data_IF_022773991817
#
_entry.id   IF_022773991817
#
_cell.length_a   1.000
_cell.length_b   1.000
_cell.length_c   1.000
_cell.angle_alpha   90.00
_cell.angle_beta   90.00
_cell.angle_gamma   90.00
#
_symmetry.space_group_name_H-M   'P 1'
#
loop_
_entity.id
_entity.type
_entity.pdbx_description
1 polymer ?
#
# COMPACT_ATOMS: atom_id res chain seq x y z
N UNK A 1 10.48 -24.98 -43.64
CA UNK A 1 10.90 -24.41 -44.48
C UNK A 1 9.72 -23.75 -45.23
N UNK A 2 10.13 -22.34 -45.44
CA UNK A 2 9.30 -21.53 -46.08
C UNK A 2 7.85 -21.20 -45.72
N UNK A 3 7.61 -19.95 -45.21
CA UNK A 3 6.97 -18.41 -45.53
C UNK A 3 5.91 -18.14 -46.78
N UNK A 4 5.48 -17.12 -46.29
CA UNK A 4 4.82 -15.88 -47.02
C UNK A 4 3.19 -15.99 -46.89
N UNK A 5 2.19 -15.40 -46.34
CA UNK A 5 2.11 -14.19 -46.36
C UNK A 5 1.07 -13.99 -47.62
N UNK A 6 -0.54 -13.26 -47.37
CA UNK A 6 -1.31 -12.32 -48.17
C UNK A 6 -1.84 -11.96 -46.75
N UNK A 7 -1.64 -10.59 -46.90
CA UNK A 7 -2.32 -9.59 -47.59
C UNK A 7 -3.86 -9.09 -47.53
N UNK A 8 -4.21 -8.71 -46.74
CA UNK A 8 -5.92 -7.92 -46.62
C UNK A 8 -5.21 -6.19 -46.25
N UNK A 9 -5.00 -5.60 -47.04
CA UNK A 9 -4.90 -4.04 -47.30
C UNK A 9 -6.46 -3.31 -47.71
N UNK A 10 -7.23 -2.43 -46.46
CA UNK A 10 -7.57 -1.46 -46.35
C UNK A 10 -8.84 -1.26 -47.23
N UNK A 11 -9.77 -0.69 -46.28
CA UNK A 11 -10.55 0.42 -46.45
C UNK A 11 -11.03 0.82 -45.39
N UNK A 12 -10.90 2.34 -44.86
CA UNK A 12 -10.94 2.32 -43.06
C UNK A 12 -12.77 3.13 -42.92
N UNK A 13 -12.88 2.32 -42.00
CA UNK A 13 -14.56 2.90 -41.08
C UNK A 13 -14.08 3.26 -39.83
N UNK A 14 -13.90 4.75 -39.56
CA UNK A 14 -13.32 4.93 -38.47
C UNK A 14 -14.36 4.38 -37.46
N UNK A 15 -14.42 3.71 -36.75
CA UNK A 15 -15.27 3.35 -35.13
C UNK A 15 -14.35 3.51 -34.38
N UNK A 16 -14.19 4.51 -33.19
CA UNK A 16 -13.98 4.57 -32.34
C UNK A 16 -13.76 3.62 -31.29
N UNK A 17 -12.93 2.58 -31.04
CA UNK A 17 -13.01 1.85 -30.08
C UNK A 17 -13.67 2.30 -28.37
N UNK A 18 -14.61 1.66 -28.25
CA UNK A 18 -15.41 1.95 -27.03
C UNK A 18 -14.28 2.03 -26.19
N UNK A 19 -14.03 3.01 -25.46
CA UNK A 19 -13.40 3.14 -24.29
C UNK A 19 -13.84 1.75 -23.50
N UNK A 20 -12.41 1.29 -22.46
CA UNK A 20 -12.59 0.42 -21.64
C UNK A 20 -13.66 0.60 -20.52
N UNK A 21 -14.04 1.71 -20.04
CA UNK A 21 -15.16 2.25 -19.22
C UNK A 21 -16.72 2.55 -19.85
N UNK A 22 -16.74 2.33 -21.42
CA UNK A 22 -18.35 1.74 -21.81
C UNK A 22 -18.37 0.50 -21.77
N UNK A 23 -17.15 -0.65 -22.34
CA UNK A 23 -17.64 -1.65 -22.18
C UNK A 23 -17.68 -1.91 -21.26
N UNK A 24 -17.39 -1.88 -19.83
CA UNK A 24 -17.44 -2.14 -18.48
C UNK A 24 -18.92 -1.47 -18.21
N UNK A 25 -19.29 -0.38 -18.42
CA UNK A 25 -20.72 -0.11 -17.97
C UNK A 25 -21.97 -0.91 -18.80
N UNK A 26 -21.39 -1.40 -20.00
CA UNK A 26 -22.29 -2.31 -20.58
C UNK A 26 -22.06 -3.58 -19.54
N UNK A 27 -21.05 -4.32 -19.20
CA UNK A 27 -20.69 -5.19 -18.55
C UNK A 27 -21.80 -5.24 -17.18
N UNK A 28 -21.45 -4.43 -16.84
CA UNK A 28 -22.63 -3.80 -15.00
C UNK A 28 -23.66 -3.41 -15.77
N UNK A 29 -24.27 -2.92 -16.63
CA UNK A 29 -26.02 -3.07 -16.85
C UNK A 29 -26.59 -4.75 -17.41
N UNK A 30 -25.87 -5.43 -17.76
CA UNK A 30 -26.67 -6.44 -18.37
C UNK A 30 -26.95 -8.04 -18.35
N UNK A 31 -26.68 -7.82 -16.99
CA UNK A 31 -26.88 -8.93 -16.19
C UNK A 31 -28.01 -9.19 -14.42
N UNK A 32 -28.49 -8.48 -14.27
CA UNK A 32 -28.74 -7.87 -12.91
C UNK A 32 -30.62 -7.66 -12.67
N UNK A 33 -31.04 -8.83 -11.80
CA UNK A 33 -32.44 -8.75 -11.14
C UNK A 33 -32.92 -7.36 -10.52
N UNK A 34 -32.91 -6.37 -11.39
CA UNK A 34 -32.76 -5.41 -11.12
C UNK A 34 -33.69 -4.70 -9.89
N UNK A 35 -32.85 -4.12 -8.47
CA UNK A 35 -33.45 -3.16 -7.65
C UNK A 35 -33.27 -2.16 -8.17
N UNK A 36 -33.61 -1.08 -7.69
CA UNK A 36 -33.90 0.16 -8.60
C UNK A 36 -32.94 0.86 -8.26
N UNK A 37 -31.52 1.24 -9.11
CA UNK A 37 -30.42 2.00 -8.46
C UNK A 37 -30.95 3.43 -8.52
N UNK A 38 -31.94 4.00 -9.09
CA UNK A 38 -32.47 5.90 -8.65
C UNK A 38 -32.69 5.45 -7.46
N UNK A 39 -33.83 4.72 -7.03
CA UNK A 39 -34.21 4.82 -5.51
C UNK A 39 -33.04 4.79 -4.71
N UNK A 40 -32.40 3.53 -4.70
CA UNK A 40 -31.05 3.53 -3.92
C UNK A 40 -30.29 4.52 -3.69
N UNK A 41 -30.05 5.50 -5.10
CA UNK A 41 -29.40 6.42 -4.83
C UNK A 41 -30.12 7.68 -4.13
N UNK A 42 -31.48 7.83 -4.41
CA UNK A 42 -32.20 8.43 -3.52
C UNK A 42 -31.74 8.22 -1.69
N UNK A 43 -32.19 7.11 -1.18
CA UNK A 43 -31.84 7.06 -0.37
C UNK A 43 -30.50 7.30 0.28
N UNK A 44 -29.42 6.75 -0.49
CA UNK A 44 -28.39 6.92 0.09
C UNK A 44 -27.84 8.59 0.02
N UNK A 45 -28.69 9.39 -0.80
CA UNK A 45 -28.62 11.45 -0.87
C UNK A 45 -29.25 11.26 0.36
N UNK A 46 -30.52 11.21 0.95
CA UNK A 46 -31.36 11.56 2.06
C UNK A 46 -30.18 11.07 3.42
N UNK A 47 -29.30 10.19 3.56
CA UNK A 47 -28.65 9.85 4.45
C UNK A 47 -27.86 10.89 4.69
N UNK A 48 -27.04 11.47 4.04
CA UNK A 48 -26.42 12.96 4.58
C UNK A 48 -27.05 13.84 4.81
N UNK A 49 -28.36 13.99 4.27
CA UNK A 49 -29.18 14.95 5.11
C UNK A 49 -29.56 15.11 6.34
N UNK A 50 -29.04 15.78 7.30
CA UNK A 50 -29.91 15.86 8.82
C UNK A 50 -31.23 15.53 8.97
N UNK A 51 -32.32 16.14 8.19
CA UNK A 51 -33.89 16.04 8.45
C UNK A 51 -34.03 14.55 7.87
N UNK A 52 -33.56 13.96 7.22
CA UNK A 52 -33.88 12.71 6.53
C UNK A 52 -33.13 11.57 7.00
N UNK A 53 -31.85 11.66 7.75
CA UNK A 53 -30.84 10.49 8.10
C UNK A 53 -31.59 9.94 8.89
N UNK A 54 -32.12 9.81 9.70
CA UNK A 54 -32.80 8.55 10.61
C UNK A 54 -33.82 7.82 9.77
N UNK A 55 -34.84 8.29 9.11
CA UNK A 55 -35.64 7.40 7.96
C UNK A 55 -34.86 6.90 6.77
N UNK A 56 -33.58 7.51 6.21
CA UNK A 56 -33.19 6.71 5.59
C UNK A 56 -32.43 5.96 5.90
N UNK A 57 -32.08 5.72 7.18
CA UNK A 57 -31.20 4.89 7.46
C UNK A 57 -31.70 3.34 7.84
N UNK A 58 -33.39 3.34 8.56
CA UNK A 58 -34.44 2.69 8.52
C UNK A 58 -34.86 2.17 7.56
N UNK A 59 -35.08 2.41 6.37
CA UNK A 59 -35.15 2.16 5.13
C UNK A 59 -34.10 0.97 4.38
N UNK A 60 -33.05 1.47 4.65
CA UNK A 60 -31.12 0.64 4.37
C UNK A 60 -31.86 -0.22 5.51
N UNK A 61 -31.80 -0.23 6.30
CA UNK A 61 -32.17 -1.23 7.62
C UNK A 61 -32.78 -2.36 7.09
N UNK A 62 -34.44 -1.75 6.38
CA UNK A 62 -35.32 -3.05 5.92
C UNK A 62 -34.96 -3.72 4.49
N UNK A 63 -34.15 -2.86 3.58
CA UNK A 63 -33.31 -3.53 2.65
C UNK A 63 -32.69 -4.46 2.32
N UNK A 64 -31.83 -3.91 3.33
CA UNK A 64 -30.17 -4.47 3.51
C UNK A 64 -29.81 -5.97 3.06
N UNK A 65 -31.48 -6.76 3.71
CA UNK A 65 -31.09 -8.36 3.48
C UNK A 65 -32.14 -8.86 2.45
N UNK A 66 -32.06 -8.09 1.44
CA UNK A 66 -32.95 -8.38 -0.18
C UNK A 66 -31.64 -8.75 -0.47
N UNK A 67 -31.36 -9.98 -1.31
CA UNK A 67 -30.73 -10.52 -2.24
C UNK A 67 -30.42 -9.55 -3.72
N UNK A 68 -29.50 -9.24 -4.03
CA UNK A 68 -29.00 -7.85 -4.95
C UNK A 68 -28.51 -6.84 -4.46
N UNK A 69 -29.21 -6.14 -3.13
CA UNK A 69 -29.11 -4.95 -2.66
C UNK A 69 -27.32 -5.04 -2.41
N UNK A 70 -26.04 -5.72 -2.31
CA UNK A 70 -25.04 -5.23 -2.51
C UNK A 70 -24.12 -5.21 -3.48
N UNK A 71 -24.59 -5.89 -4.50
CA UNK A 71 -24.00 -5.61 -6.08
C UNK A 71 -24.67 -4.50 -6.28
N UNK A 72 -26.28 -3.89 -6.16
CA UNK A 72 -26.34 -2.91 -6.20
C UNK A 72 -25.80 -1.84 -6.07
N UNK A 73 -25.25 -1.61 -4.64
CA UNK A 73 -24.89 -0.72 -3.60
C UNK A 73 -23.64 -0.48 -4.93
N UNK A 74 -22.40 -1.57 -4.78
CA UNK A 74 -21.23 -1.30 -5.24
C UNK A 74 -21.75 -0.78 -6.70
N UNK A 75 -22.64 -1.11 -7.53
CA UNK A 75 -22.96 -0.41 -8.90
C UNK A 75 -23.44 0.94 -8.92
N UNK A 76 -24.07 1.41 -8.06
CA UNK A 76 -24.74 3.05 -7.49
C UNK A 76 -22.92 3.22 -7.06
N UNK A 77 -22.50 2.97 -6.18
CA UNK A 77 -21.06 3.66 -5.63
C UNK A 77 -20.31 3.96 -6.78
N UNK A 78 -20.17 2.71 -8.17
CA UNK A 78 -19.46 3.43 -9.44
C UNK A 78 -19.67 3.82 -10.28
N UNK A 79 -21.36 4.74 -10.25
CA UNK A 79 -21.59 5.72 -11.42
C UNK A 79 -21.42 7.22 -11.03
N UNK A 80 -20.51 7.53 -11.97
CA UNK A 80 -19.88 8.95 -12.21
C UNK A 80 -21.42 9.99 -12.34
N UNK A 81 -22.57 9.48 -12.58
CA UNK A 81 -23.52 10.50 -12.65
C UNK A 81 -23.75 10.65 -11.14
N UNK A 82 -23.29 9.98 -10.11
CA UNK A 82 -23.83 10.38 -8.80
C UNK A 82 -22.53 10.87 -8.21
N UNK A 83 -23.37 12.24 -7.29
CA UNK A 83 -22.51 13.03 -6.65
C UNK A 83 -21.52 12.53 -5.87
N UNK A 84 -20.29 12.54 -5.74
CA UNK A 84 -18.96 12.09 -4.88
C UNK A 84 -19.65 11.77 -3.38
N UNK A 85 -20.22 12.68 -2.51
CA UNK A 85 -20.64 13.06 -1.15
C UNK A 85 -21.43 11.28 -1.45
N UNK A 86 -22.60 11.40 -1.75
CA UNK A 86 -23.57 10.21 -2.09
C UNK A 86 -22.53 8.67 -2.29
N UNK A 87 -21.42 9.03 -3.33
CA UNK A 87 -20.91 7.75 -3.58
C UNK A 87 -20.18 7.42 -2.64
N UNK A 88 -19.50 8.45 -1.47
CA UNK A 88 -18.79 8.03 -0.48
C UNK A 88 -20.03 7.09 0.48
N UNK A 89 -20.72 7.94 1.21
CA UNK A 89 -22.19 7.50 1.92
C UNK A 89 -22.43 5.75 1.53
N UNK A 90 -22.84 5.91 -0.04
CA UNK A 90 -22.56 4.15 -0.53
C UNK A 90 -21.86 3.48 -0.34
N UNK A 91 -20.18 3.71 -0.68
CA UNK A 91 -18.94 2.50 0.13
C UNK A 91 -18.78 2.44 0.99
N UNK A 92 -18.80 3.74 2.21
CA UNK A 92 -19.07 3.37 3.73
C UNK A 92 -20.08 2.32 4.04
N UNK A 93 -21.08 2.70 3.58
CA UNK A 93 -22.18 1.74 3.31
C UNK A 93 -22.04 0.00 3.72
N UNK A 94 -21.43 0.27 2.12
CA UNK A 94 -20.71 -1.27 1.56
C UNK A 94 -19.80 -1.57 2.22
N UNK A 95 -18.77 -1.00 2.90
CA UNK A 95 -17.56 -1.61 3.44
C UNK A 95 -18.25 -2.18 5.05
N UNK A 96 -19.52 -1.33 5.28
CA UNK A 96 -19.85 -1.76 6.95
C UNK A 96 -20.36 -3.07 6.70
N UNK A 97 -21.36 -2.94 5.65
CA UNK A 97 -22.21 -4.73 5.27
C UNK A 97 -21.24 -5.52 4.71
N UNK A 98 -20.44 -5.71 4.09
CA UNK A 98 -19.37 -6.60 3.81
C UNK A 98 -18.42 -6.68 4.91
N UNK A 99 -18.25 -6.29 5.86
CA UNK A 99 -17.54 -6.09 7.13
C UNK A 99 -18.45 -7.02 8.22
N UNK A 100 -19.52 -6.61 8.22
CA UNK A 100 -20.47 -7.00 9.28
C UNK A 100 -21.18 -8.67 8.79
N UNK A 101 -21.17 -8.53 7.42
CA UNK A 101 -21.96 -10.10 7.00
C UNK A 101 -21.56 -10.62 5.99
N UNK A 102 -20.08 -10.72 5.56
CA UNK A 102 -19.33 -11.59 4.81
C UNK A 102 -19.05 -13.21 5.66
N UNK A 103 -18.82 -12.83 6.67
CA UNK A 103 -18.48 -14.64 7.50
C UNK A 103 -20.07 -14.71 7.63
N UNK A 104 -20.15 -16.16 7.80
CA UNK A 104 -20.95 -17.05 7.78
C UNK A 104 -21.24 -17.14 9.57
N UNK A 105 -21.95 -16.69 10.10
CA UNK A 105 -22.13 -16.59 11.98
C UNK A 105 -22.87 -18.16 11.79
N UNK A 106 -21.87 -19.13 13.13
CA UNK A 106 -22.49 -20.06 13.13
C UNK A 106 -23.68 -19.63 13.94
N UNK A 107 -25.47 -20.69 14.01
CA UNK A 107 -26.56 -20.68 14.68
C UNK A 107 -26.33 -21.10 16.01
N UNK A 108 -26.30 -20.04 17.25
CA UNK A 108 -26.41 -20.62 18.56
C UNK A 108 -27.96 -21.26 18.63
N UNK A 109 -28.32 -22.30 19.09
CA UNK A 109 -29.34 -23.19 19.40
C UNK A 109 -30.30 -21.83 20.30
N UNK A 110 -31.14 -21.61 19.67
CA UNK A 110 -32.36 -20.35 20.36
C UNK A 110 -31.92 -18.98 19.89
N UNK A 111 -31.09 -18.66 19.34
CA UNK A 111 -30.63 -17.31 18.55
C UNK A 111 -31.39 -16.84 17.35
N UNK A 112 -31.78 -15.73 16.73
CA UNK A 112 -32.10 -15.86 15.46
C UNK A 112 -30.80 -15.90 14.68
N UNK A 113 -31.12 -16.65 13.35
CA UNK A 113 -30.16 -16.97 12.32
C UNK A 113 -29.48 -15.34 11.78
N UNK A 114 -28.15 -15.33 12.20
CA UNK A 114 -27.39 -14.08 11.99
C UNK A 114 -27.62 -13.89 10.60
N UNK A 115 -27.60 -12.37 10.08
CA UNK A 115 -27.27 -11.49 9.06
C UNK A 115 -26.35 -12.02 8.12
N UNK A 116 -26.42 -12.77 6.86
CA UNK A 116 -25.15 -13.16 6.35
C UNK A 116 -25.63 -12.89 4.66
N UNK A 117 -24.41 -12.41 3.86
CA UNK A 117 -24.83 -11.90 2.45
C UNK A 117 -24.79 -13.46 1.69
N UNK A 118 -26.36 -13.04 1.09
CA UNK A 118 -26.27 -14.75 0.59
C UNK A 118 -24.91 -14.95 -0.10
N UNK A 119 -24.56 -16.05 -1.47
CA UNK A 119 -23.67 -16.22 -1.99
C UNK A 119 -23.73 -15.69 -3.40
N UNK A 120 -24.92 -15.70 -3.60
CA UNK A 120 -24.80 -14.69 -5.22
C UNK A 120 -24.45 -13.58 -5.08
N UNK A 121 -24.65 -12.88 -4.28
CA UNK A 121 -24.44 -11.38 -4.25
C UNK A 121 -22.84 -11.41 -3.04
N UNK A 122 -22.24 -12.22 -3.06
CA UNK A 122 -20.83 -12.35 -2.81
C UNK A 122 -19.98 -12.72 -3.95
N UNK A 123 -20.50 -13.42 -5.21
CA UNK A 123 -19.91 -13.95 -5.92
C UNK A 123 -20.20 -12.93 -6.54
N UNK A 124 -20.98 -11.90 -6.83
CA UNK A 124 -20.97 -10.81 -7.75
C UNK A 124 -20.09 -9.64 -7.44
N UNK A 125 -20.12 -9.36 -6.17
CA UNK A 125 -19.23 -8.43 -5.19
C UNK A 125 -17.74 -9.15 -5.74
N UNK A 126 -17.41 -10.30 -5.35
CA UNK A 126 -16.18 -11.10 -6.03
C UNK A 126 -15.59 -10.74 -7.13
N UNK A 127 -16.36 -10.89 -8.26
CA UNK A 127 -16.58 -10.52 -9.36
C UNK A 127 -16.23 -9.25 -9.84
N UNK A 128 -16.33 -8.03 -9.08
CA UNK A 128 -16.40 -6.56 -9.80
C UNK A 128 -15.58 -5.96 -8.64
N UNK A 129 -15.32 -5.87 -7.56
CA UNK A 129 -14.71 -5.51 -6.45
C UNK A 129 -13.26 -5.07 -6.76
N UNK A 130 -12.18 -5.93 -7.53
CA UNK A 130 -11.37 -5.37 -8.35
C UNK A 130 -10.89 -4.57 -9.11
N UNK A 131 -12.05 -4.43 -10.05
CA UNK A 131 -12.29 -3.69 -11.16
C UNK A 131 -12.57 -2.18 -10.76
N UNK A 132 -13.64 -2.53 -9.81
CA UNK A 132 -14.15 -1.50 -9.14
C UNK A 132 -13.23 -0.64 -7.92
N UNK A 133 -11.93 -1.49 -7.85
CA UNK A 133 -10.83 -0.42 -6.82
C UNK A 133 -10.44 0.05 -7.73
N UNK A 134 -9.76 -0.38 -8.90
CA UNK A 134 -8.76 0.18 -10.26
C UNK A 134 -9.66 1.39 -10.49
N UNK A 135 -11.13 1.67 -10.98
CA UNK A 135 -11.83 2.50 -11.75
C UNK A 135 -12.17 3.95 -10.88
N UNK A 136 -12.05 3.45 -9.53
CA UNK A 136 -12.65 4.25 -8.78
C UNK A 136 -11.70 5.38 -8.37
N UNK A 137 -12.22 6.41 -7.89
CA UNK A 137 -11.35 8.17 -7.22
C UNK A 137 -11.02 6.92 -6.13
N UNK A 138 -9.62 8.11 -5.68
CA UNK A 138 -9.23 7.35 -4.36
C UNK A 138 -10.05 7.56 -3.03
N UNK A 139 -10.94 8.63 -2.85
CA UNK A 139 -11.68 8.59 -1.78
C UNK A 139 -12.77 7.34 -1.39
N UNK A 140 -13.25 6.68 -2.98
CA UNK A 140 -13.79 5.55 -2.45
C UNK A 140 -13.21 4.50 -2.81
N UNK A 141 -11.66 4.31 -3.38
CA UNK A 141 -10.83 2.92 -3.59
C UNK A 141 -10.55 2.69 -1.91
N UNK A 142 -9.92 3.37 -1.20
CA UNK A 142 -9.69 3.87 0.39
C UNK A 142 -10.53 2.67 0.63
N UNK A 143 -11.83 2.69 0.72
CA UNK A 143 -13.51 2.39 1.84
C UNK A 143 -13.47 0.88 0.74
N UNK A 144 -13.15 0.67 -0.68
CA UNK A 144 -13.55 -0.69 -1.39
C UNK A 144 -12.31 -2.04 -1.12
N UNK A 145 -11.08 -0.85 -0.56
CA UNK A 145 -9.41 -1.98 -0.36
C UNK A 145 -10.12 -2.45 1.39
N UNK A 146 -11.01 -1.98 1.93
CA UNK A 146 -11.53 -2.03 3.28
C UNK A 146 -11.97 -3.28 2.91
N UNK A 147 -13.13 -3.54 1.97
CA UNK A 147 -14.20 -4.44 1.68
C UNK A 147 -13.29 -4.78 1.46
N UNK A 148 -12.40 -5.37 0.63
CA UNK A 148 -11.47 -5.87 -0.34
C UNK A 148 -10.72 -7.09 1.14
N UNK A 149 -9.80 -6.47 1.66
CA UNK A 149 -9.34 -6.78 2.66
C UNK A 149 -10.37 -8.13 4.02
N UNK A 150 -11.68 -7.70 4.32
CA UNK A 150 -12.65 -8.51 5.11
C UNK A 150 -12.80 -9.86 3.66
N UNK A 151 -12.92 -9.57 2.45
CA UNK A 151 -13.23 -10.64 1.80
C UNK A 151 -11.61 -11.70 1.38
N UNK A 152 -11.01 -11.04 1.30
CA UNK A 152 -9.73 -11.76 1.09
C UNK A 152 -9.58 -12.92 2.70
N UNK A 153 -9.53 -12.08 3.54
CA UNK A 153 -9.71 -13.03 5.15
C UNK A 153 -10.65 -14.54 5.00
N UNK A 154 -11.74 -14.31 4.72
CA UNK A 154 -12.45 -15.34 4.63
C UNK A 154 -12.71 -16.27 3.38
N UNK A 155 -12.81 -15.77 2.22
CA UNK A 155 -12.19 -16.60 0.73
C UNK A 155 -11.16 -17.01 0.33
N UNK A 156 -10.42 -16.40 0.59
CA UNK A 156 -8.55 -16.50 -0.34
C UNK A 156 -7.71 -17.35 0.88
N UNK A 157 -7.38 -18.82 0.46
CA UNK A 157 -7.29 -18.51 -0.95
C UNK A 157 -8.27 -19.97 -1.84
N UNK A 158 -9.62 -20.75 -0.54
CA UNK A 158 -9.82 -21.42 -0.78
C UNK A 158 -11.29 -21.28 -1.96
N UNK A 159 -12.10 -20.00 -1.96
CA UNK A 159 -13.31 -20.16 -2.36
C UNK A 159 -12.99 -18.98 -3.67
N UNK A 160 -11.94 -18.18 -3.54
CA UNK A 160 -11.58 -17.00 -4.47
C UNK A 160 -10.18 -17.11 -4.67
N UNK A 161 -9.34 -17.74 -5.76
CA UNK A 161 -7.85 -17.61 -6.43
C UNK A 161 -7.63 -16.28 -7.44
N UNK A 162 -9.08 -16.02 -8.02
CA UNK A 162 -9.22 -15.42 -9.23
C UNK A 162 -8.39 -13.85 -8.96
N UNK A 163 -7.93 -13.66 -7.71
CA UNK A 163 -8.20 -11.97 -7.30
C UNK A 163 -6.63 -12.07 -8.41
N UNK A 164 -5.43 -13.22 -7.71
CA UNK A 164 -4.32 -13.02 -8.30
C UNK A 164 -4.50 -12.57 -9.35
N UNK A 165 -5.50 -13.53 -10.58
CA UNK A 165 -5.24 -13.37 -12.23
C UNK A 165 -5.60 -12.03 -11.98
N UNK A 166 -6.62 -11.52 -11.45
CA UNK A 166 -7.08 -10.17 -11.94
C UNK A 166 -6.13 -8.76 -11.90
N UNK A 167 -5.14 -9.14 -10.18
CA UNK A 167 -4.00 -8.45 -10.38
C UNK A 167 -3.07 -8.48 -11.44
N UNK A 168 -2.27 -9.85 -11.55
CA UNK A 168 -1.19 -10.17 -12.79
C UNK A 168 -1.60 -8.99 -14.14
N UNK A 169 -3.13 -9.13 -14.44
CA UNK A 169 -3.77 -8.66 -15.93
C UNK A 169 -3.91 -7.04 -15.39
N UNK A 170 -4.14 -6.48 -14.54
CA UNK A 170 -4.23 -5.32 -14.36
C UNK A 170 -2.27 -4.79 -14.37
N UNK A 171 -1.58 -5.28 -13.82
CA UNK A 171 -0.47 -5.25 -13.42
C UNK A 171 0.53 -4.94 -15.18
N UNK A 172 -0.47 -5.84 -16.15
CA UNK A 172 0.01 -5.35 -17.29
C UNK A 172 -0.28 -4.55 -18.26
N UNK A 173 -1.66 -3.99 -18.09
CA UNK A 173 -1.95 -2.97 -19.01
C UNK A 173 -0.88 -1.75 -18.29
N UNK A 174 -0.34 -0.73 -18.99
CA UNK A 174 0.13 0.10 -18.83
C UNK A 174 -0.72 1.37 -19.05
N UNK A 175 -1.12 1.40 -17.23
CA UNK A 175 -2.30 2.50 -17.20
C UNK A 175 -1.66 3.20 -15.96
N UNK A 176 -1.14 3.69 -15.15
CA UNK A 176 -1.10 4.26 -13.62
C UNK A 176 -2.23 4.20 -13.04
N UNK A 177 -3.53 4.39 -13.24
CA UNK A 177 -4.33 3.84 -12.37
C UNK A 177 -4.73 2.52 -11.82
N UNK A 178 -4.72 1.83 -13.13
CA UNK A 178 -5.04 0.19 -12.86
C UNK A 178 -3.42 -0.39 -12.54
N UNK A 179 -2.52 0.06 -11.99
CA UNK A 179 -0.96 -0.48 -11.31
C UNK A 179 -1.31 -0.01 -9.73
N UNK A 180 -1.62 0.79 -9.70
CA UNK A 180 -2.34 1.41 -8.53
C UNK A 180 -3.29 0.63 -7.99
N UNK A 181 -4.54 0.56 -8.20
CA UNK A 181 -5.65 -0.28 -7.92
C UNK A 181 -4.97 -1.58 -8.00
N UNK A 182 -4.28 -2.15 -8.75
CA UNK A 182 -3.98 -3.73 -8.63
C UNK A 182 -2.64 -3.79 -7.33
N UNK A 183 -2.13 -2.84 -7.31
CA UNK A 183 -1.16 -3.20 -6.17
C UNK A 183 -1.76 -2.85 -4.78
N UNK A 184 -3.16 -1.75 -4.98
CA UNK A 184 -3.50 -1.84 -3.55
C UNK A 184 -3.98 -2.98 -3.14
N UNK A 185 -4.94 -3.44 -4.12
CA UNK A 185 -5.45 -5.03 -4.06
C UNK A 185 -4.68 -6.02 -3.78
N UNK A 186 -3.00 -6.22 -3.86
CA UNK A 186 -2.00 -7.09 -3.61
C UNK A 186 -1.51 -6.10 -2.08
N UNK A 187 -1.51 -5.28 -1.89
CA UNK A 187 -1.19 -4.95 0.03
C UNK A 187 -2.23 -5.71 0.37
N UNK A 188 -3.37 -5.66 0.03
CA UNK A 188 -4.54 -5.66 1.57
C UNK A 188 -4.38 -7.87 1.77
N UNK A 189 -3.78 -7.97 0.13
CA UNK A 189 -3.24 -9.59 0.10
C UNK A 189 -2.22 -10.39 0.79
N UNK A 190 -0.85 -9.54 0.60
CA UNK A 190 0.17 -9.75 1.58
C UNK A 190 -0.53 -9.14 3.49
N UNK A 191 -1.23 -8.16 3.69
CA UNK A 191 -1.09 -7.73 4.77
C UNK A 191 -2.27 -8.90 5.36
N UNK A 192 -3.71 -9.70 4.81
CA UNK A 192 -3.88 -11.14 5.51
C UNK A 192 -3.02 -12.14 6.08
N UNK A 193 -1.57 -11.63 5.30
CA UNK A 193 -0.91 -13.29 5.81
C UNK A 193 0.11 -12.31 6.68
N UNK A 194 0.48 -10.99 7.19
CA UNK A 194 1.32 -10.03 7.91
C UNK A 194 1.50 -11.24 9.66
N UNK A 195 0.86 -11.76 9.96
CA UNK A 195 0.82 -12.26 11.41
C UNK A 195 0.83 -13.61 11.26
N UNK A 196 0.78 -14.24 9.70
CA UNK A 196 0.40 -15.98 9.51
C UNK A 196 1.61 -16.47 9.93
N UNK A 197 1.98 -17.46 10.11
CA UNK A 197 3.19 -18.46 10.26
C UNK A 197 3.55 -19.00 9.27
N UNK A 198 4.70 -19.41 8.83
CA UNK A 198 5.56 -19.48 7.53
C UNK A 198 4.39 -20.80 6.88
N UNK A 199 4.32 -21.66 7.59
CA UNK A 199 3.40 -22.96 6.91
C UNK A 199 2.28 -22.37 6.45
N UNK A 200 1.45 -21.75 7.28
CA UNK A 200 0.21 -20.67 6.55
C UNK A 200 0.35 -19.84 5.34
N UNK A 201 1.39 -19.55 5.00
CA UNK A 201 2.15 -18.10 3.79
C UNK A 201 1.69 -19.06 2.77
N UNK A 202 1.98 -20.44 2.48
CA UNK A 202 2.27 -21.01 1.57
C UNK A 202 1.31 -20.27 0.29
N UNK A 203 0.30 -20.11 0.37
CA UNK A 203 -0.66 -19.54 -0.87
C UNK A 203 -0.39 -18.25 -0.96
N UNK A 204 0.25 -17.58 -0.36
CA UNK A 204 0.69 -16.02 -0.90
C UNK A 204 1.69 -16.27 -1.23
N UNK A 205 3.07 -17.16 -1.00
CA UNK A 205 4.18 -17.02 -1.79
C UNK A 205 3.89 -17.87 -2.84
N UNK A 206 2.83 -18.84 -3.49
CA UNK A 206 2.30 -19.04 -4.76
C UNK A 206 2.31 -17.88 -5.78
N UNK A 207 1.19 -17.31 -5.31
CA UNK A 207 0.82 -15.70 -5.52
C UNK A 207 1.60 -14.69 -6.15
N UNK A 208 3.01 -14.91 -4.77
CA UNK A 208 3.78 -14.19 -5.42
C UNK A 208 4.98 -14.39 -5.92
N UNK A 209 5.31 -15.95 -6.67
CA UNK A 209 6.31 -16.61 -7.29
C UNK A 209 5.32 -15.74 -8.98
N UNK A 210 4.24 -15.06 -9.01
CA UNK A 210 3.55 -14.97 -10.35
C UNK A 210 3.97 -13.20 -10.14
N UNK A 211 3.51 -12.61 -9.29
CA UNK A 211 3.37 -11.18 -8.63
C UNK A 211 4.54 -10.31 -8.50
N UNK A 212 6.00 -11.25 -7.96
CA UNK A 212 6.86 -10.48 -7.35
C UNK A 212 7.63 -9.77 -8.70
N UNK A 213 7.51 -10.84 -9.95
CA UNK A 213 8.76 -10.23 -10.91
C UNK A 213 8.03 -9.00 -11.68
N UNK A 214 6.29 -9.65 -11.44
CA UNK A 214 5.75 -8.28 -12.68
C UNK A 214 6.18 -6.89 -11.25
N UNK A 215 6.12 -6.80 -10.34
CA UNK A 215 6.40 -5.63 -9.09
C UNK A 215 7.41 -5.02 -9.59
N UNK A 216 8.56 -6.21 -9.70
CA UNK A 216 9.81 -5.51 -10.08
C UNK A 216 10.26 -4.65 -11.81
N UNK A 217 9.69 -5.59 -12.32
CA UNK A 217 9.74 -5.01 -13.65
C UNK A 217 9.38 -3.47 -13.92
N UNK A 218 7.88 -3.75 -12.92
CA UNK A 218 7.64 -2.28 -13.07
C UNK A 218 7.70 -1.12 -12.18
N UNK A 219 8.55 -1.10 -10.76
CA UNK A 219 9.59 -0.37 -10.44
C UNK A 219 10.70 -0.24 -11.50
N UNK A 220 11.65 -1.00 -11.95
CA UNK A 220 12.55 -0.69 -12.29
C UNK A 220 12.28 0.33 -14.03
N UNK A 221 11.17 -0.26 -14.81
CA UNK A 221 10.54 0.63 -15.75
C UNK A 221 10.67 2.29 -15.41
N UNK A 222 10.00 2.54 -13.74
CA UNK A 222 9.24 3.79 -13.62
C UNK A 222 10.49 4.78 -12.90
N UNK A 223 11.73 3.93 -12.91
CA UNK A 223 12.88 4.58 -11.89
C UNK A 223 13.29 5.89 -12.85
N UNK A 224 13.39 6.48 -13.90
CA UNK A 224 13.30 7.38 -14.36
C UNK A 224 12.19 8.56 -14.47
N UNK A 225 11.23 7.95 -14.64
CA UNK A 225 10.04 8.93 -14.42
C UNK A 225 9.83 9.50 -13.29
N UNK A 226 9.48 10.68 -12.80
CA UNK A 226 9.71 11.63 -11.38
C UNK A 226 8.38 12.57 -11.67
N UNK A 227 7.61 11.95 -12.09
CA UNK A 227 6.06 12.73 -12.40
C UNK A 227 5.65 11.84 -11.11
N UNK A 228 4.74 12.63 -10.32
CA UNK A 228 3.82 12.31 -9.19
C UNK A 228 2.92 11.15 -8.92
N UNK A 229 2.06 10.57 -9.87
CA UNK A 229 1.79 9.26 -10.21
C UNK A 229 2.97 8.44 -10.36
N UNK A 230 3.74 8.13 -10.86
CA UNK A 230 5.03 7.13 -10.76
C UNK A 230 5.16 6.90 -10.08
N UNK A 231 5.81 7.96 -9.10
CA UNK A 231 6.13 7.90 -7.66
C UNK A 231 5.19 7.65 -6.58
N UNK A 232 3.92 7.94 -6.77
CA UNK A 232 3.16 7.06 -5.97
C UNK A 232 3.13 5.48 -6.31
N UNK A 233 2.81 5.22 -6.99
CA UNK A 233 2.78 3.70 -7.68
C UNK A 233 4.36 3.13 -7.21
N UNK A 234 5.60 3.52 -7.90
CA UNK A 234 6.71 2.98 -6.97
C UNK A 234 6.55 3.01 -5.30
N UNK A 235 6.11 4.12 -4.60
CA UNK A 235 6.03 3.76 -2.87
C UNK A 235 4.99 2.79 -2.83
N UNK A 236 4.02 2.63 -3.43
CA UNK A 236 2.97 1.45 -3.35
C UNK A 236 3.76 -0.05 -3.50
N UNK A 237 4.80 -0.40 -4.29
CA UNK A 237 5.51 -1.38 -4.74
C UNK A 237 6.23 -1.01 -3.92
N UNK A 238 6.71 -0.57 -3.08
CA UNK A 238 8.10 -0.74 -1.85
C UNK A 238 6.88 -1.01 -0.59
N UNK A 239 5.89 -0.61 -0.43
CA UNK A 239 5.32 -0.95 0.53
C UNK A 239 4.32 -2.37 0.45
N UNK A 240 4.16 -3.02 -0.79
CA UNK A 240 3.99 -3.83 -0.96
C UNK A 240 5.09 -4.96 -0.78
N UNK A 241 6.36 -4.53 -1.20
CA UNK A 241 7.75 -5.60 -0.35
C UNK A 241 8.13 -5.35 0.92
N UNK A 242 8.06 -4.61 1.87
CA UNK A 242 8.52 -4.42 2.68
C UNK A 242 7.25 -4.90 3.68
N UNK A 243 6.03 -5.00 3.07
CA UNK A 243 5.03 -6.02 3.94
C UNK A 243 5.38 -7.61 3.55
N UNK A 244 5.39 -8.06 2.35
CA UNK A 244 5.89 -9.46 2.28
C UNK A 244 7.01 -9.75 3.20
N UNK A 245 8.36 -9.12 3.47
CA UNK A 245 9.35 -9.31 4.39
C UNK A 245 9.19 -9.15 5.79
N UNK A 246 8.42 -8.02 6.28
CA UNK A 246 8.22 -7.98 7.37
C UNK A 246 8.85 -8.82 8.19
N UNK A 247 8.11 -9.61 8.84
CA UNK A 247 8.15 -10.69 9.64
C UNK A 247 8.49 -11.85 9.02
N UNK A 248 8.38 -12.61 8.23
CA UNK A 248 8.98 -13.58 7.37
C UNK A 248 9.72 -13.18 6.22
N UNK A 249 10.96 -13.41 6.15
CA UNK A 249 11.67 -13.47 4.68
C UNK A 249 11.66 -15.37 4.14
N UNK A 250 10.92 -15.30 3.05
CA UNK A 250 10.66 -16.53 2.71
C UNK A 250 11.75 -16.64 1.46
N UNK A 251 12.87 -17.41 1.60
CA UNK A 251 14.30 -17.29 1.51
C UNK A 251 13.93 -18.39 -0.04
N UNK A 252 12.68 -19.15 -0.28
CA UNK A 252 12.58 -20.09 -1.27
C UNK A 252 12.05 -19.05 -2.54
N UNK A 253 11.47 -18.13 -2.16
CA UNK A 253 10.86 -17.11 -3.36
C UNK A 253 11.64 -16.18 -3.23
N UNK A 254 12.34 -15.63 -2.32
CA UNK A 254 13.52 -13.99 -1.98
C UNK A 254 14.76 -15.08 -2.41
N UNK A 255 14.96 -15.61 -3.57
CA UNK A 255 16.54 -16.12 -3.49
C UNK A 255 17.34 -14.98 -3.48
N UNK A 256 18.82 -15.56 -3.64
CA UNK A 256 20.02 -15.01 -3.29
C UNK A 256 20.09 -13.75 -4.92
N UNK A 257 19.60 -13.83 -5.90
CA UNK A 257 19.55 -13.30 -6.89
C UNK A 257 18.49 -12.21 -6.77
N UNK A 258 16.49 -12.57 -6.35
CA UNK A 258 15.94 -11.68 -6.41
C UNK A 258 16.03 -10.79 -5.35
N UNK A 259 16.54 -11.22 -4.34
CA UNK A 259 17.23 -10.42 -3.31
C UNK A 259 18.02 -9.06 -3.64
N UNK A 260 19.29 -9.57 -4.23
CA UNK A 260 20.55 -8.48 -4.94
C UNK A 260 19.93 -7.61 -5.68
N UNK A 261 18.55 -8.05 -6.35
CA UNK A 261 17.68 -7.05 -7.65
C UNK A 261 16.99 -6.19 -6.61
N UNK A 262 16.42 -6.47 -5.29
CA UNK A 262 15.38 -5.69 -4.84
C UNK A 262 16.36 -5.01 -4.22
N UNK A 263 17.49 -5.56 -3.63
CA UNK A 263 18.93 -4.24 -2.88
C UNK A 263 19.41 -3.08 -3.64
N UNK A 264 19.55 -3.53 -4.74
CA UNK A 264 19.74 -2.02 -5.93
C UNK A 264 18.23 -1.11 -6.26
N UNK A 265 16.88 -2.03 -6.07
CA UNK A 265 16.23 -0.90 -6.54
C UNK A 265 16.19 -0.28 -5.11
N UNK A 266 16.03 -0.79 -3.91
CA UNK A 266 16.25 -0.03 -2.34
C UNK A 266 17.19 0.69 -2.21
N UNK A 267 18.34 1.07 -2.57
CA UNK A 267 19.64 1.30 -2.95
C UNK A 267 19.33 2.92 -3.29
N UNK A 268 18.97 2.43 -5.19
CA UNK A 268 18.79 3.52 -6.23
C UNK A 268 17.41 4.55 -5.66
N UNK A 269 16.18 3.97 -5.61
CA UNK A 269 15.55 4.80 -4.76
C UNK A 269 16.43 6.03 -3.59
N UNK A 270 17.11 5.40 -2.74
CA UNK A 270 17.71 6.12 -1.95
C UNK A 270 18.39 7.58 -2.47
N UNK A 271 18.95 6.89 -3.70
CA UNK A 271 20.36 7.67 -4.52
C UNK A 271 19.87 8.47 -5.05
N UNK A 272 18.23 8.50 -5.95
CA UNK A 272 17.77 9.58 -6.85
C UNK A 272 17.72 10.86 -5.95
N UNK A 273 18.12 12.13 -6.23
CA UNK A 273 17.70 13.35 -5.77
C UNK A 273 16.40 13.56 -5.59
N UNK A 274 15.50 14.16 -4.69
CA UNK A 274 14.49 14.74 -4.44
C UNK A 274 14.11 16.03 -5.38
N UNK A 275 12.91 15.88 -6.21
CA UNK A 275 13.28 17.10 -7.55
C UNK A 275 13.27 18.51 -6.64
N UNK A 276 13.72 19.87 -7.03
CA UNK A 276 14.02 21.19 -6.79
C UNK A 276 12.94 21.62 -6.56
N UNK A 277 11.73 21.11 -7.37
CA UNK A 277 10.46 21.93 -7.21
C UNK A 277 9.80 21.71 -5.74
N UNK A 278 10.11 20.57 -5.22
CA UNK A 278 9.49 20.53 -4.25
C UNK A 278 10.01 20.88 -3.07
N UNK A 279 10.87 22.41 -2.75
CA UNK A 279 11.41 22.61 -2.14
C UNK A 279 10.55 23.57 -2.17
N UNK A 280 9.71 24.37 -3.24
CA UNK A 280 8.09 25.20 -3.10
C UNK A 280 7.29 25.44 -2.06
N UNK A 281 7.21 23.69 -1.43
CA UNK A 281 6.04 23.57 -0.97
C UNK A 281 6.94 23.84 0.59
N UNK A 282 5.82 24.17 1.59
CA UNK A 282 6.36 24.55 2.65
C UNK A 282 6.51 23.59 3.57
N UNK A 283 7.62 23.72 4.47
CA UNK A 283 8.30 22.95 5.25
C UNK A 283 7.50 21.73 5.84
N UNK A 284 6.60 21.65 6.41
CA UNK A 284 5.43 20.99 7.32
C UNK A 284 4.94 20.44 5.92
N UNK A 285 4.69 20.57 5.44
CA UNK A 285 4.25 19.75 4.25
C UNK A 285 4.73 18.92 3.39
N UNK A 286 6.13 19.15 3.37
CA UNK A 286 7.12 18.33 2.07
C UNK A 286 7.38 17.26 2.56
N UNK A 287 7.01 16.29 3.58
CA UNK A 287 6.99 15.35 4.51
C UNK A 287 5.56 14.23 3.61
N UNK A 288 4.89 15.01 3.18
CA UNK A 288 3.72 14.36 2.97
C UNK A 288 4.14 13.85 1.03
N UNK A 289 4.90 14.90 0.68
CA UNK A 289 5.26 13.99 -1.00
C UNK A 289 5.60 13.01 -1.03
N UNK A 290 5.14 12.78 -2.34
CA UNK A 290 5.16 11.21 -2.82
C UNK A 290 6.92 10.55 -2.83
N UNK A 291 7.74 11.68 -2.84
CA UNK A 291 9.13 11.11 -3.12
C UNK A 291 10.11 10.88 -1.71
N UNK A 292 9.33 11.80 -0.63
CA UNK A 292 9.92 12.02 0.83
C UNK A 292 8.90 10.14 1.38
N UNK A 293 8.29 9.87 1.08
CA UNK A 293 7.13 8.84 1.29
C UNK A 293 7.77 7.33 0.74
N UNK A 294 8.08 7.48 -0.69
CA UNK A 294 8.93 6.60 -0.96
C UNK A 294 10.12 6.10 -0.54
N UNK A 295 11.18 7.45 -0.41
CA UNK A 295 12.38 7.02 0.19
C UNK A 295 12.53 6.25 1.77
N UNK A 296 11.04 7.06 2.20
CA UNK A 296 10.67 6.27 3.95
C UNK A 296 10.95 4.98 3.40
N UNK A 297 9.57 4.58 2.42
CA UNK A 297 9.88 3.19 2.30
C UNK A 297 11.07 2.07 2.34
N UNK A 298 12.10 3.05 1.15
CA UNK A 298 12.96 2.58 0.67
C UNK A 298 13.94 1.96 2.06
N UNK A 299 14.14 3.01 2.92
CA UNK A 299 14.59 3.41 4.34
C UNK A 299 14.53 2.23 4.82
N UNK A 300 12.95 2.55 5.61
CA UNK A 300 12.50 1.17 6.08
C UNK A 300 12.59 -0.01 6.24
N UNK A 301 12.78 -0.21 5.18
CA UNK A 301 12.80 -1.69 4.02
C UNK A 301 14.13 -2.43 4.50
N UNK A 302 15.22 -1.20 4.36
CA UNK A 302 16.60 -1.30 4.41
C UNK A 302 16.80 -1.56 5.49
N UNK A 303 16.47 -0.85 7.24
CA UNK A 303 16.70 -1.11 8.35
C UNK A 303 15.86 -2.42 8.78
N UNK A 304 14.82 -2.34 8.08
CA UNK A 304 13.85 -3.78 8.96
C UNK A 304 14.70 -5.35 8.61
N UNK A 305 15.79 -5.20 7.39
CA UNK A 305 16.08 -6.41 6.83
C UNK A 305 17.37 -6.28 7.54
N UNK A 306 17.96 -5.13 7.99
CA UNK A 306 19.28 -5.20 8.94
C UNK A 306 18.85 -5.81 10.29
N UNK A 307 18.05 -5.01 10.87
CA UNK A 307 17.61 -5.44 12.32
C UNK A 307 17.21 -6.93 12.65
N UNK A 308 16.55 -7.62 11.44
CA UNK A 308 15.65 -8.77 11.57
C UNK A 308 16.50 -9.91 10.93
N UNK A 309 17.56 -9.46 10.00
CA UNK A 309 18.11 -10.61 8.98
C UNK A 309 19.26 -10.30 8.71
N UNK A 310 19.96 -9.38 9.17
CA UNK A 310 21.45 -8.83 8.31
C UNK A 310 22.56 -9.27 9.78
N UNK A 311 21.96 -9.78 11.19
CA UNK A 311 22.71 -10.11 12.35
C UNK A 311 22.93 -11.45 12.29
N UNK A 312 24.21 -12.19 12.12
CA UNK A 312 24.29 -13.79 12.17
C UNK A 312 23.89 -13.40 13.74
N UNK A 313 24.35 -12.82 14.73
CA UNK A 313 24.50 -13.21 15.94
C UNK A 313 22.92 -13.13 16.47
N UNK A 314 21.93 -12.37 16.22
CA UNK A 314 20.69 -12.10 16.48
C UNK A 314 19.72 -12.65 15.37
N UNK A 315 20.10 -13.50 14.29
CA UNK A 315 19.02 -14.14 13.26
C UNK A 315 18.33 -15.55 14.14
N UNK A 316 17.69 -16.09 13.67
CA UNK A 316 17.23 -17.59 13.55
C UNK A 316 18.11 -18.18 12.82
N UNK A 317 18.23 -19.33 12.82
CA UNK A 317 19.59 -20.67 12.38
C UNK A 317 19.02 -20.53 11.14
N UNK A 318 18.29 -20.53 10.40
CA UNK A 318 17.68 -20.46 8.76
C UNK A 318 18.16 -19.30 8.28
N UNK A 319 18.69 -17.95 8.75
CA UNK A 319 18.98 -16.74 8.16
C UNK A 319 20.55 -16.37 8.41
N UNK A 320 21.40 -17.68 9.49
CA UNK A 320 22.72 -17.29 9.81
C UNK A 320 23.25 -17.37 8.55
N UNK A 321 23.81 -18.50 7.93
CA UNK A 321 24.17 -18.08 6.32
C UNK A 321 23.91 -17.13 5.35
N UNK A 322 22.50 -16.20 5.45
CA UNK A 322 21.83 -14.85 4.77
C UNK A 322 22.62 -14.04 5.33
N UNK A 323 22.29 -13.58 6.75
CA UNK A 323 23.07 -12.78 7.50
C UNK A 323 24.56 -12.90 6.42
N UNK A 324 25.15 -13.68 7.40
CA UNK A 324 26.65 -13.23 7.05
C UNK A 324 26.79 -12.82 5.56
N UNK A 325 26.20 -13.72 4.51
CA UNK A 325 26.26 -12.59 3.33
C UNK A 325 25.78 -11.35 2.91
N UNK A 326 24.90 -11.02 3.57
CA UNK A 326 24.02 -9.78 3.52
C UNK A 326 25.26 -8.68 4.27
N UNK A 327 25.92 -8.97 5.43
CA UNK A 327 26.87 -8.47 6.00
C UNK A 327 27.65 -7.79 4.76
N UNK A 328 28.44 -8.73 4.39
CA UNK A 328 29.60 -9.11 3.65
C UNK A 328 29.62 -7.96 2.18
N UNK A 329 28.24 -8.34 1.17
CA UNK A 329 27.97 -7.94 0.24
C UNK A 329 27.46 -6.70 0.15
N UNK A 330 26.32 -6.15 0.91
CA UNK A 330 25.46 -5.23 0.64
C UNK A 330 25.87 -3.51 1.62
N UNK A 331 26.06 -4.51 3.18
CA UNK A 331 26.32 -3.20 3.75
C UNK A 331 27.28 -2.06 3.74
N UNK A 332 28.19 -2.31 3.14
CA UNK A 332 29.41 -1.38 2.74
C UNK A 332 28.42 -0.01 1.83
N UNK A 333 27.82 -0.75 0.32
CA UNK A 333 27.11 0.15 -0.61
C UNK A 333 25.90 0.66 0.15
N UNK A 334 25.04 0.29 0.95
CA UNK A 334 23.85 0.78 1.97
C UNK A 334 24.34 2.02 2.27
N UNK A 335 25.57 1.57 3.78
CA UNK A 335 25.90 2.57 4.43
C UNK A 335 26.38 4.11 3.25
N UNK A 336 27.33 4.07 2.32
CA UNK A 336 27.70 4.70 1.34
C UNK A 336 26.55 6.15 0.88
N UNK A 337 25.55 5.48 0.59
CA UNK A 337 23.95 5.83 0.26
C UNK A 337 23.40 6.80 1.40
N UNK A 338 23.38 5.62 2.59
CA UNK A 338 22.73 6.69 4.03
C UNK A 338 23.59 7.59 4.54
N UNK A 339 25.09 7.68 4.21
CA UNK A 339 26.12 8.59 4.84
C UNK A 339 25.90 10.05 3.85
N UNK A 340 25.40 10.17 2.98
CA UNK A 340 25.41 10.62 1.71
C UNK A 340 23.86 11.79 2.17
N UNK A 341 22.88 11.16 2.52
CA UNK A 341 21.64 11.43 3.17
C UNK A 341 21.94 12.34 4.62
N UNK A 342 22.65 12.00 5.36
CA UNK A 342 23.48 12.43 6.54
C UNK A 342 24.19 13.92 6.23
N UNK A 343 24.62 13.80 5.07
CA UNK A 343 25.28 14.79 4.69
C UNK A 343 24.79 15.90 3.83
N UNK A 344 23.44 15.41 3.36
CA UNK A 344 22.25 15.96 2.52
C UNK A 344 22.02 17.34 4.31
N UNK A 345 21.86 16.17 5.26
CA UNK A 345 21.38 17.30 6.13
C UNK A 345 22.53 18.16 6.95
N UNK A 346 23.67 17.62 6.82
CA UNK A 346 24.95 18.61 7.22
C UNK A 346 24.77 19.87 6.37
N UNK A 347 24.98 19.44 5.11
CA UNK A 347 24.42 20.99 4.58
C UNK A 347 23.25 21.61 4.41
N UNK A 348 22.26 21.46 5.43
CA UNK A 348 21.26 22.27 5.20
C UNK A 348 20.32 22.08 4.07
N UNK A 349 20.16 20.82 3.22
CA UNK A 349 19.89 20.44 2.28
C UNK A 349 18.04 19.82 2.93
N UNK A 350 17.02 19.84 3.11
CA UNK A 350 15.98 19.57 3.64
C UNK A 350 16.10 17.93 3.54
N UNK A 351 15.91 16.97 4.67
CA UNK A 351 15.70 15.63 4.91
C UNK A 351 14.44 15.54 5.83
N UNK A 352 13.43 14.62 5.12
CA UNK A 352 12.64 14.08 5.81
C UNK A 352 12.66 13.78 7.24
N UNK A 353 12.42 14.43 8.43
CA UNK A 353 12.41 13.80 9.46
C UNK A 353 12.30 12.03 9.72
N UNK A 354 11.34 11.48 8.78
CA UNK A 354 11.34 9.92 9.27
C UNK A 354 12.40 9.72 8.42
N UNK A 355 12.64 9.96 7.48
CA UNK A 355 14.16 9.48 6.84
C UNK A 355 15.38 9.60 7.35
N UNK A 356 15.24 10.50 8.41
CA UNK A 356 16.53 10.75 8.99
C UNK A 356 16.11 10.29 10.10
N UNK A 357 15.47 9.94 10.58
CA UNK A 357 14.96 9.24 11.84
C UNK A 357 15.63 7.54 11.54
N UNK A 358 15.43 6.77 10.48
CA UNK A 358 15.38 5.37 10.12
C UNK A 358 16.93 5.31 9.37
N UNK A 359 17.65 6.17 9.11
CA UNK A 359 18.80 6.43 8.58
C UNK A 359 19.79 6.55 9.71
N UNK A 360 19.41 6.74 10.58
CA UNK A 360 20.01 6.69 12.45
C UNK A 360 19.68 5.42 12.86
N UNK A 361 18.34 4.52 12.89
CA UNK A 361 18.46 3.65 13.22
C UNK A 361 19.29 2.43 12.40
N UNK A 362 19.83 3.18 11.22
CA UNK A 362 20.30 1.85 10.88
C UNK A 362 21.75 1.93 10.74
N UNK A 363 21.88 3.17 11.15
CA UNK A 363 23.78 3.79 11.67
C UNK A 363 24.07 2.59 12.95
N UNK A 364 22.84 3.22 14.00
CA UNK A 364 23.15 2.91 15.50
C UNK A 364 22.90 1.16 14.87
N UNK A 365 22.15 0.41 14.47
CA UNK A 365 22.37 -1.08 13.90
C UNK A 365 23.73 -1.61 13.38
N UNK A 366 24.61 -0.72 12.44
CA UNK A 366 25.72 -0.94 12.04
C UNK A 366 26.99 -0.69 12.86
N UNK A 367 26.17 -0.08 14.11
CA UNK A 367 27.85 0.17 15.63
C UNK A 367 27.72 -1.10 16.21
N UNK A 368 26.65 -1.78 16.49
CA UNK A 368 26.52 -3.33 17.17
C UNK A 368 27.33 -4.06 16.28
N UNK A 369 27.77 -4.13 15.36
CA UNK A 369 28.86 -5.29 14.14
C UNK A 369 29.66 -4.81 13.90
N UNK A 370 30.79 -5.87 13.83
CA UNK A 370 32.25 -5.93 13.78
C UNK A 370 32.46 -5.16 12.27
N UNK A 371 31.80 -5.94 11.28
CA UNK A 371 32.07 -5.87 9.92
C UNK A 371 31.64 -4.32 9.70
N UNK A 372 30.01 -3.58 10.10
CA UNK A 372 29.85 -2.53 9.76
C UNK A 372 30.39 -1.38 10.48
N UNK A 373 30.87 -1.91 11.49
CA UNK A 373 31.50 -0.79 12.42
C UNK A 373 33.08 -0.25 11.69
N UNK A 374 33.69 -0.99 10.81
CA UNK A 374 35.06 -0.53 10.94
C UNK A 374 34.80 0.46 9.12
N UNK A 375 33.32 0.11 8.34
CA UNK A 375 33.28 0.74 7.38
C UNK A 375 33.04 2.53 8.15
N UNK A 376 32.09 1.88 9.45
CA UNK A 376 31.20 3.21 9.43
C UNK A 376 32.46 4.02 10.62
N UNK A 377 33.11 3.26 11.35
CA UNK A 377 34.16 4.49 12.04
C UNK A 377 35.25 5.47 11.50
N UNK A 378 35.32 5.44 10.38
CA UNK A 378 35.96 6.72 9.72
C UNK A 378 35.51 7.72 9.58
N UNK A 379 33.51 7.94 9.67
CA UNK A 379 33.28 8.35 9.36
C UNK A 379 31.96 9.36 10.45
N UNK A 380 31.97 8.68 11.56
CA UNK A 380 31.43 8.68 12.90
C UNK A 380 31.79 9.67 13.47
N UNK A 381 32.71 10.15 13.79
CA UNK A 381 33.20 11.46 14.44
C UNK A 381 32.48 12.66 14.09
N UNK A 382 32.13 12.81 13.03
CA UNK A 382 31.84 13.80 12.02
C UNK A 382 30.04 13.78 12.06
N UNK A 383 29.52 12.67 12.37
CA UNK A 383 27.95 11.89 12.66
C UNK A 383 28.01 12.61 13.30
N UNK A 384 28.44 12.68 14.51
CA UNK A 384 28.14 13.10 16.34
C UNK A 384 28.18 14.22 16.07
N UNK A 385 29.73 15.18 15.41
CA UNK A 385 29.56 16.35 15.52
C UNK A 385 28.77 17.11 14.53
N UNK A 386 28.56 16.77 13.61
CA UNK A 386 27.42 17.66 12.66
C UNK A 386 26.11 16.90 12.58
N UNK A 387 25.98 15.74 13.24
CA UNK A 387 24.59 15.76 13.14
C UNK A 387 24.06 15.29 13.84
N UNK A 388 24.16 14.49 15.11
CA UNK A 388 23.87 13.73 16.19
C UNK A 388 24.03 15.36 17.24
N UNK A 389 24.90 16.01 17.25
CA UNK A 389 25.34 16.76 18.31
C UNK A 389 23.78 18.14 18.65
N UNK A 390 23.75 18.78 16.80
CA UNK A 390 22.52 19.38 16.47
C UNK A 390 21.38 18.62 16.48
N UNK A 391 21.41 17.90 16.23
CA UNK A 391 19.98 17.13 16.36
C UNK A 391 19.17 16.78 17.82
N UNK A 392 20.20 16.80 19.02
CA UNK A 392 20.02 17.04 20.50
C UNK A 392 19.92 18.35 20.73
N UNK A 393 20.33 19.22 20.17
CA UNK A 393 20.79 20.75 20.94
C UNK A 393 19.07 21.31 20.94
N UNK A 394 18.71 21.99 22.00
CA UNK A 394 17.52 22.95 22.04
C UNK A 394 17.56 24.00 21.09
N UNK A 395 16.93 23.82 19.53
CA UNK A 395 16.77 24.51 18.90
C UNK A 395 15.82 26.20 19.03
N UNK A 396 16.14 27.10 18.03
CA UNK A 396 14.83 28.26 18.25
C UNK A 396 13.77 28.12 18.09
N UNK A 397 13.39 27.03 17.21
CA UNK A 397 11.66 26.48 17.36
C UNK A 397 11.28 25.76 18.65
N UNK A 398 12.07 25.02 19.14
CA UNK A 398 11.79 24.47 20.18
C UNK A 398 11.51 25.57 21.20
N UNK A 399 12.18 26.46 21.43
CA UNK A 399 12.03 27.95 22.03
C UNK A 399 10.75 28.81 21.98
N UNK A 400 10.76 28.66 21.16
CA UNK A 400 9.62 29.27 20.32
C UNK A 400 8.56 28.30 20.97
N UNK A 401 8.55 27.40 20.67
CA UNK A 401 6.90 25.99 20.91
C UNK A 401 7.01 25.99 22.36
N UNK A 402 8.30 26.49 23.29
CA UNK A 402 8.12 25.99 24.78
C UNK A 402 7.59 27.65 24.94
N UNK A 403 7.42 28.39 24.24
CA UNK A 403 7.11 29.76 24.73
C UNK A 403 5.54 29.77 24.27
N UNK A 404 5.28 29.43 23.26
CA UNK A 404 3.83 29.33 22.83
C UNK A 404 3.10 28.47 23.46
N UNK A 405 3.35 27.21 23.39
CA UNK A 405 2.75 25.94 23.78
C UNK A 405 3.83 25.24 24.51
N UNK A 406 4.01 24.89 25.66
CA UNK A 406 4.63 23.94 26.37
C UNK A 406 4.04 22.93 26.95
N UNK A 407 2.34 22.34 26.65
CA UNK A 407 2.37 21.68 26.72
C UNK A 407 2.56 20.74 26.04
N UNK A 408 2.53 21.18 24.46
CA UNK A 408 2.90 20.20 22.64
C UNK A 408 4.27 20.48 22.90
N UNK A 409 5.16 21.51 23.52
CA UNK A 409 6.43 20.93 23.65
C UNK A 409 6.54 19.76 23.81
N UNK A 410 6.56 19.49 25.42
CA UNK A 410 6.45 18.14 26.19
C UNK A 410 6.12 17.26 25.87
N UNK A 411 4.89 17.42 25.27
CA UNK A 411 4.20 16.03 24.16
C UNK A 411 5.06 15.42 23.21
N UNK A 412 5.70 16.53 22.10
CA UNK A 412 6.12 16.45 20.74
C UNK A 412 7.65 15.84 21.36
N UNK A 413 8.77 16.39 22.55
CA UNK A 413 9.88 15.62 22.92
C UNK A 413 9.65 14.67 23.76
N UNK A 414 8.59 14.15 24.55
CA UNK A 414 8.69 13.05 25.37
C UNK A 414 7.44 11.93 25.00
N UNK A 415 6.43 12.11 24.42
CA UNK A 415 5.23 11.26 24.10
C UNK A 415 5.20 10.87 22.78
N UNK A 416 5.56 12.08 21.70
CA UNK A 416 5.08 11.79 20.51
C UNK A 416 6.70 10.94 19.91
N UNK A 417 7.51 10.63 20.15
CA UNK A 417 8.78 9.92 19.97
C UNK A 417 8.50 8.41 20.07
N UNK A 418 8.10 8.33 21.10
CA UNK A 418 7.47 6.72 21.04
C UNK A 418 5.79 6.14 20.76
N UNK A 419 5.16 7.64 20.29
CA UNK A 419 4.05 7.21 19.66
C UNK A 419 4.02 6.57 18.21
N UNK A 420 4.87 7.68 17.42
CA UNK A 420 4.79 7.54 16.09
C UNK A 420 5.79 6.23 15.74
N UNK A 421 6.19 5.77 16.63
CA UNK A 421 6.57 3.85 16.00
C UNK A 421 5.68 3.18 15.93
N UNK A 422 4.04 3.77 16.97
CA UNK A 422 3.47 2.52 17.11
C UNK A 422 2.25 3.21 16.41
N UNK A 423 1.88 4.33 16.14
CA UNK A 423 0.55 4.88 15.36
C UNK A 423 0.48 4.41 13.71
N UNK A 424 1.97 4.31 13.06
CA UNK A 424 1.57 4.40 11.66
C UNK A 424 1.37 2.91 11.18
N UNK A 425 1.85 1.84 12.35
CA UNK A 425 1.37 0.40 11.97
C UNK A 425 0.29 0.34 12.18
N UNK A 426 -0.50 0.88 12.67
CA UNK A 426 -2.18 0.92 12.85
C UNK A 426 -2.98 1.49 11.31
N UNK A 427 -2.53 2.76 11.26
CA UNK A 427 -3.12 3.78 10.63
C UNK A 427 -2.76 3.81 8.77
N UNK A 428 -1.47 2.61 8.62
CA UNK A 428 -1.22 2.94 6.81
C UNK A 428 -1.73 2.00 6.20
#
# INVERSE_FOLDING_TARGET
CHRQSAFFTSTPGGGSCPSLEKYLFYKFNVNYGKMDTRKLTEILRATIDPNQRQQAEEQLSQIHKIIGFAPSLLQVVMLNEVTIPVRQAGVVYLKNLVTAGWQEKEVEEGEPIPFSIHEQDRAMIRDNIVDAIVQAPEIIRVQLCIALKTIIKHDFPTRWTQIVDKIHIYLQNPDANSWMGALLCLYQLIKNYEYHQAEKRVPLIEAMNLLLPMMYNLIVNLQADQSVESVLVQKQILKCFNGLIKYILPLDLITREVFTKWMEVLRSVMEVPVPEHTLQVDEDERMELPWWKCKKWAVHSLYRLFERYGSPVNAREEYVQFAEWYLTTFTGGILEVLLRVLDQYRNKVYVSPRVLQQTLSYIDQCVTHAHSWKLLKPHMFAVIQDVLFPLMSYSEADEELWNTDPHEYIRLKFVLSMALDIFEDFVS
#
